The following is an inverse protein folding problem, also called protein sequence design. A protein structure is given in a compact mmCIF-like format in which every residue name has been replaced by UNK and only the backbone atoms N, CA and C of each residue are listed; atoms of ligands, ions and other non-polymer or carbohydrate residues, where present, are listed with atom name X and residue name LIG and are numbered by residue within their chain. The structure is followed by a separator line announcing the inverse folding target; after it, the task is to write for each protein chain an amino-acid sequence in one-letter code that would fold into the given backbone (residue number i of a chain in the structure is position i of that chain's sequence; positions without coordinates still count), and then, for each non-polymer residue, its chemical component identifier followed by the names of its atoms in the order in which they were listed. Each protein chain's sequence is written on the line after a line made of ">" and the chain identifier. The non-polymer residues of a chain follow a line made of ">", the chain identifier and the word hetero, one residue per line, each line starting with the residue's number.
data_IF_210172709437
#
_entry.id   IF_210172709437
#
_cell.length_a   1.000
_cell.length_b   1.000
_cell.length_c   1.000
_cell.angle_alpha   90.00
_cell.angle_beta   90.00
_cell.angle_gamma   90.00
#
_symmetry.space_group_name_H-M   'P 1'
#
loop_
_entity.id
_entity.type
_entity.pdbx_description
1 polymer ?
#
# COMPACT_ATOMS: atom_id res chain seq x y z
N UNK A 1 10.06 6.02 -0.96
CA UNK A 1 8.69 6.35 -1.73
C UNK A 1 7.46 5.83 -1.55
N UNK A 2 6.91 7.00 -1.21
CA UNK A 2 5.79 6.64 -0.79
C UNK A 2 4.56 5.90 -1.82
N UNK A 3 4.15 5.03 -0.35
CA UNK A 3 3.29 3.65 -1.51
C UNK A 3 2.06 4.44 -2.51
N UNK A 4 1.94 3.31 -3.48
CA UNK A 4 0.96 3.86 -5.05
C UNK A 4 -0.27 4.36 -4.26
N UNK A 5 -1.11 3.73 -3.16
CA UNK A 5 -1.99 3.67 -2.52
C UNK A 5 -2.16 5.58 -1.95
N UNK A 6 -1.13 5.78 -1.69
CA UNK A 6 -1.28 7.27 -1.00
C UNK A 6 -1.35 8.30 -1.77
N UNK A 7 -0.85 7.95 -2.81
CA UNK A 7 -0.57 8.84 -4.32
C UNK A 7 -1.81 9.21 -5.17
N UNK A 8 -2.62 7.86 -5.00
CA UNK A 8 -3.94 7.55 -5.77
C UNK A 8 -4.97 8.55 -4.93
N UNK A 9 -5.36 8.12 -3.39
CA UNK A 9 -5.60 8.53 -2.12
C UNK A 9 -5.86 10.25 -2.80
N UNK A 10 -4.45 10.60 -2.31
CA UNK A 10 -4.60 11.93 -2.69
C UNK A 10 -4.68 12.83 -3.91
N UNK A 11 -4.47 12.07 -5.23
CA UNK A 11 -5.38 12.64 -6.59
C UNK A 11 -6.55 12.02 -5.96
N UNK A 12 -7.15 11.35 -5.93
CA UNK A 12 -8.78 11.27 -5.74
C UNK A 12 -9.39 12.52 -4.66
N UNK A 13 -9.34 12.65 -3.84
CA UNK A 13 -9.17 13.67 -2.81
C UNK A 13 -9.11 14.89 -3.16
N UNK A 14 -8.32 15.31 -4.19
CA UNK A 14 -7.80 16.67 -5.13
C UNK A 14 -8.59 16.64 -5.64
N UNK A 15 -9.04 15.91 -6.73
CA UNK A 15 -9.81 15.60 -7.91
C UNK A 15 -11.40 16.10 -7.46
N UNK A 16 -11.40 15.80 -6.20
CA UNK A 16 -12.68 15.26 -5.68
C UNK A 16 -13.44 16.60 -5.29
N UNK A 17 -12.22 17.59 -4.59
CA UNK A 17 -12.24 18.97 -4.03
C UNK A 17 -12.77 20.15 -5.13
N UNK A 18 -11.41 19.61 -6.25
CA UNK A 18 -11.85 20.13 -7.46
C UNK A 18 -13.30 19.97 -8.05
N UNK A 19 -13.94 18.80 -8.60
CA UNK A 19 -14.94 19.33 -8.95
C UNK A 19 -16.03 19.70 -8.12
N UNK A 20 -16.05 19.83 -6.53
CA UNK A 20 -16.92 20.75 -5.49
C UNK A 20 -16.77 21.94 -6.41
N UNK A 21 -15.74 22.69 -6.34
CA UNK A 21 -15.34 23.91 -6.80
C UNK A 21 -15.59 23.86 -7.97
N UNK A 22 -15.75 23.20 -9.12
CA UNK A 22 -16.38 24.03 -10.51
C UNK A 22 -17.90 23.12 -10.28
N UNK A 23 -18.24 22.94 -9.01
CA UNK A 23 -20.08 22.82 -9.28
C UNK A 23 -20.14 24.16 -8.44
N UNK A 24 -19.43 24.77 -7.31
CA UNK A 24 -19.69 26.04 -7.06
C UNK A 24 -19.93 27.43 -7.45
N UNK A 25 -19.06 27.09 -8.85
CA UNK A 25 -18.87 28.01 -10.10
C UNK A 25 -20.08 27.94 -10.94
N UNK A 26 -20.89 26.68 -11.10
CA UNK A 26 -21.74 26.32 -11.60
C UNK A 26 -23.05 26.93 -10.95
N UNK A 27 -23.15 26.81 -9.70
CA UNK A 27 -23.93 27.62 -9.07
C UNK A 27 -24.18 29.01 -8.95
N UNK A 28 -22.72 29.49 -9.38
CA UNK A 28 -23.14 31.17 -8.66
C UNK A 28 -23.35 31.96 -10.44
N UNK A 29 -22.63 30.87 -11.63
CA UNK A 29 -23.37 31.11 -13.14
C UNK A 29 -25.14 31.02 -13.00
N UNK A 30 -25.58 31.00 -11.86
CA UNK A 30 -27.26 31.10 -11.93
C UNK A 30 -27.78 29.31 -12.58
N UNK A 31 -27.17 28.82 -12.61
CA UNK A 31 -27.20 26.96 -13.32
C UNK A 31 -28.50 26.54 -12.48
N UNK A 32 -29.67 26.03 -12.31
CA UNK A 32 -30.76 25.38 -11.73
C UNK A 32 -30.29 24.19 -12.07
N UNK A 33 -30.92 23.08 -10.99
CA UNK A 33 -30.87 21.88 -10.74
C UNK A 33 -31.97 21.38 -12.09
N UNK A 34 -31.69 20.22 -12.84
CA UNK A 34 -32.25 19.70 -14.13
C UNK A 34 -32.17 20.79 -15.53
N UNK A 35 -31.54 21.43 -14.93
CA UNK A 35 -31.18 22.28 -16.56
C UNK A 35 -30.16 21.14 -17.57
N UNK A 36 -30.89 21.35 -18.51
CA UNK A 36 -30.30 20.23 -19.49
C UNK A 36 -29.08 21.16 -20.12
N UNK A 37 -27.71 20.29 -20.74
CA UNK A 37 -27.09 19.27 -19.95
C UNK A 37 -27.30 19.13 -18.33
N UNK A 38 -27.31 18.20 -17.64
CA UNK A 38 -27.32 18.29 -16.13
C UNK A 38 -25.96 18.63 -15.74
N UNK A 39 -25.03 19.07 -15.80
CA UNK A 39 -23.41 19.22 -15.85
C UNK A 39 -23.21 19.43 -14.48
N UNK A 40 -24.13 19.97 -13.29
CA UNK A 40 -24.44 20.49 -11.74
C UNK A 40 -23.99 18.58 -11.28
N UNK A 41 -25.04 18.18 -11.42
CA UNK A 41 -25.78 16.68 -10.88
C UNK A 41 -24.45 15.92 -11.55
N UNK A 42 -23.63 16.00 -12.63
CA UNK A 42 -22.90 15.29 -12.95
C UNK A 42 -21.28 15.07 -12.16
N UNK A 43 -21.13 16.84 -11.77
CA UNK A 43 -19.77 17.39 -11.04
C UNK A 43 -19.99 16.79 -10.47
N UNK A 44 -21.27 16.66 -8.97
CA UNK A 44 -21.30 16.41 -7.72
C UNK A 44 -21.33 15.03 -7.81
N UNK A 45 -22.04 14.07 -8.22
CA UNK A 45 -22.19 12.98 -8.09
C UNK A 45 -21.11 12.44 -8.69
N UNK A 46 -19.74 13.13 -9.47
CA UNK A 46 -18.30 12.78 -9.95
C UNK A 46 -17.74 13.05 -8.41
N UNK A 47 -17.79 14.11 -8.08
CA UNK A 47 -17.30 14.55 -6.60
C UNK A 47 -17.25 13.27 -5.40
N UNK A 48 -18.54 13.16 -5.65
CA UNK A 48 -18.96 11.92 -4.41
C UNK A 48 -18.77 10.43 -4.75
N UNK A 49 -18.61 10.65 -5.97
CA UNK A 49 -17.85 8.90 -6.35
C UNK A 49 -16.40 9.42 -6.25
N UNK A 50 -15.39 10.25 -6.31
CA UNK A 50 -14.30 10.31 -5.74
C UNK A 50 -13.66 10.27 -4.67
N UNK A 51 -14.46 11.17 -4.08
CA UNK A 51 -14.35 10.87 -2.30
C UNK A 51 -14.37 9.07 -1.79
N UNK A 52 -15.84 8.89 -2.05
CA UNK A 52 -16.19 7.27 -1.74
C UNK A 52 -15.25 6.45 -2.17
N UNK A 53 -14.31 6.80 -3.34
CA UNK A 53 -12.83 5.68 -4.30
C UNK A 53 -11.88 6.25 -2.68
N UNK A 54 -12.07 7.63 -2.96
CA UNK A 54 -10.36 7.86 -2.09
C UNK A 54 -10.65 7.41 -0.85
N UNK A 55 -11.59 7.18 0.23
CA UNK A 55 -12.12 6.64 1.23
C UNK A 55 -11.82 5.28 1.75
N UNK A 56 -12.43 4.35 0.44
CA UNK A 56 -12.52 2.84 0.74
C UNK A 56 -10.80 2.60 0.20
N UNK A 57 -10.38 3.43 -0.48
CA UNK A 57 -9.03 3.29 -0.50
C UNK A 57 -8.39 3.16 0.87
N UNK A 58 -8.29 4.47 1.20
CA UNK A 58 -7.57 4.60 2.54
C UNK A 58 -8.02 3.63 3.41
N UNK A 59 -9.07 3.31 3.93
CA UNK A 59 -9.61 2.13 4.88
C UNK A 59 -9.04 0.64 4.31
N UNK A 60 -8.21 0.61 3.16
CA UNK A 60 -7.86 -0.91 2.40
C UNK A 60 -8.90 -1.42 1.98
N UNK A 61 -10.48 -1.06 1.64
CA UNK A 61 -11.64 -1.92 0.72
C UNK A 61 -11.70 -1.60 0.00
N UNK A 62 -12.50 -2.42 -1.32
CA UNK A 62 -12.88 -1.87 -2.18
C UNK A 62 -12.40 -1.92 -3.45
N UNK A 63 -12.91 -1.70 -5.10
CA UNK A 63 -12.40 -2.03 -6.11
C UNK A 63 -11.04 -1.82 -6.18
N UNK A 64 -10.57 -0.63 -6.04
CA UNK A 64 -9.54 -0.23 -6.53
C UNK A 64 -8.04 -0.93 -5.33
N UNK A 65 -8.72 -1.09 -4.54
CA UNK A 65 -7.47 -2.33 -3.37
C UNK A 65 -6.97 -3.07 -3.67
N UNK A 66 -7.77 -3.54 -5.30
CA UNK A 66 -7.10 -5.00 -6.22
C UNK A 66 -6.22 -4.61 -6.81
N UNK A 67 -6.05 -3.20 -7.39
CA UNK A 67 -5.25 -2.58 -8.19
C UNK A 67 -3.51 -1.73 -7.41
N UNK A 68 -4.44 -1.32 -6.87
CA UNK A 68 -3.34 -0.60 -5.41
C UNK A 68 -3.16 -1.54 -4.23
N UNK A 69 -1.53 -2.24 -4.32
CA UNK A 69 -1.56 -2.46 -3.14
C UNK A 69 -1.74 -1.70 -1.59
N UNK A 70 -2.29 -2.31 -0.73
CA UNK A 70 -2.55 -1.50 0.39
C UNK A 70 -1.79 -2.37 1.75
N UNK A 71 -0.58 -2.42 1.29
CA UNK A 71 0.41 -3.01 2.12
C UNK A 71 1.32 -1.72 2.69
N UNK A 72 0.37 -1.48 4.05
CA UNK A 72 1.70 -0.23 5.10
C UNK A 72 2.62 -0.28 5.06
N UNK A 73 3.49 0.83 5.18
CA UNK A 73 4.57 0.76 5.44
C UNK A 73 5.57 0.09 6.56
N UNK A 74 4.38 -0.25 7.57
CA UNK A 74 4.80 -0.75 8.85
C UNK A 74 4.64 -2.29 8.56
N UNK A 75 3.27 -3.10 7.69
CA UNK A 75 3.42 -4.43 7.11
C UNK A 75 4.82 -4.89 6.18
N UNK A 76 4.99 -3.69 5.34
CA UNK A 76 6.59 -3.75 4.19
C UNK A 76 7.21 -4.16 6.03
N UNK A 77 7.93 -3.28 6.47
CA UNK A 77 8.69 -2.97 7.71
C UNK A 77 8.71 -4.45 8.39
N UNK A 78 7.71 -4.70 8.70
CA UNK A 78 7.44 -5.88 9.74
C UNK A 78 7.98 -7.36 8.88
N UNK A 79 7.43 -7.39 7.78
CA UNK A 79 7.88 -8.22 6.70
C UNK A 79 9.48 -8.34 6.24
N UNK A 80 9.81 -7.38 6.19
CA UNK A 80 11.60 -7.47 5.92
C UNK A 80 11.97 -7.65 7.14
N UNK A 81 11.90 -7.00 8.10
CA UNK A 81 12.29 -7.67 9.22
C UNK A 81 12.56 -9.28 9.79
N UNK A 82 11.44 -9.83 9.42
CA UNK A 82 11.21 -11.27 9.28
C UNK A 82 12.10 -12.05 8.60
N UNK A 83 12.27 -11.52 7.71
CA UNK A 83 12.70 -12.12 5.87
C UNK A 83 14.46 -11.69 6.68
N UNK A 84 14.70 -11.15 7.33
CA UNK A 84 16.19 -10.70 7.80
C UNK A 84 17.05 -11.46 8.68
N UNK A 85 16.08 -11.52 10.27
CA UNK A 85 15.88 -12.09 10.91
C UNK A 85 15.60 -14.14 10.64
N UNK A 86 14.90 -14.27 9.56
CA UNK A 86 15.11 -15.86 8.77
C UNK A 86 16.26 -16.47 8.34
N UNK A 87 17.10 -15.44 7.64
CA UNK A 87 18.40 -15.60 6.67
C UNK A 87 19.38 -15.29 8.25
N UNK A 88 19.22 -14.97 9.31
CA UNK A 88 20.59 -14.16 9.94
C UNK A 88 20.44 -15.81 11.21
N UNK A 89 19.15 -16.11 11.48
CA UNK A 89 19.20 -17.67 11.70
C UNK A 89 19.32 -19.14 11.47
N UNK A 90 19.34 -18.86 9.83
CA UNK A 90 19.53 -20.09 8.70
C UNK A 90 21.36 -19.27 8.52
N UNK A 91 22.18 -18.71 9.01
CA UNK A 91 23.56 -18.83 8.84
C UNK A 91 24.24 -19.23 10.43
N UNK A 92 23.49 -18.60 11.27
CA UNK A 92 23.63 -19.07 12.38
C UNK A 92 23.71 -20.62 12.51
N UNK A 93 22.59 -21.17 12.28
CA UNK A 93 22.47 -23.07 12.15
C UNK A 93 23.79 -23.77 11.35
N UNK A 94 23.87 -22.59 9.93
CA UNK A 94 25.07 -23.23 8.91
C UNK A 94 26.51 -23.10 9.55
N UNK A 95 27.20 -21.99 10.07
CA UNK A 95 27.73 -21.98 10.96
C UNK A 95 27.84 -23.27 12.42
N UNK A 96 27.10 -23.36 13.21
CA UNK A 96 27.19 -24.66 14.23
C UNK A 96 26.96 -25.62 13.59
N UNK A 97 26.27 -25.96 12.31
CA UNK A 97 26.42 -27.16 11.44
C UNK A 97 28.01 -27.47 11.01
N UNK A 98 28.87 -26.35 10.45
CA UNK A 98 30.45 -26.21 10.19
C UNK A 98 31.25 -26.09 11.22
N UNK A 99 30.83 -26.13 12.73
CA UNK A 99 31.23 -26.24 13.81
C UNK A 99 31.77 -27.03 14.45
N UNK A 100 30.75 -28.19 13.97
CA UNK A 100 30.08 -29.69 14.72
C UNK A 100 30.97 -30.66 13.36
N UNK A 101 30.85 -30.17 12.28
CA UNK A 101 31.49 -31.40 11.37
C UNK A 101 32.98 -30.95 11.54
N UNK A 102 33.36 -29.90 11.49
CA UNK A 102 34.88 -29.78 11.95
C UNK A 102 35.43 -30.46 13.26
N UNK A 103 34.44 -30.47 14.13
CA UNK A 103 35.11 -30.92 15.70
C UNK A 103 34.82 -33.00 15.24
N UNK A 104 33.83 -33.36 14.75
CA UNK A 104 33.32 -34.59 14.14
C UNK A 104 35.24 -35.08 13.18
N UNK A 105 35.29 -34.07 12.51
CA UNK A 105 36.66 -34.63 11.81
C UNK A 105 37.75 -35.05 12.55
N UNK A 106 38.27 -33.51 13.46
CA UNK A 106 39.07 -33.35 14.24
C UNK A 106 39.05 -34.66 15.86
N UNK A 107 38.09 -35.27 15.67
CA UNK A 107 38.17 -36.14 16.95
C UNK A 107 38.15 -37.72 15.83
N UNK A 108 37.92 -37.47 14.80
CA UNK A 108 38.08 -39.17 13.60
C UNK A 108 39.39 -39.13 14.14
N UNK A 109 39.90 -37.89 12.97
CA UNK A 109 41.81 -38.28 13.00
C UNK A 109 42.21 -38.28 14.31
N UNK A 110 42.21 -38.06 15.01
CA UNK A 110 42.57 -37.93 16.96
C UNK A 110 42.28 -39.81 17.28
N UNK A 111 41.23 -40.49 16.86
CA UNK A 111 41.33 -41.64 17.27
C UNK A 111 42.01 -42.66 16.32
N UNK A 112 42.43 -42.25 14.52
CA UNK A 112 43.31 -43.03 13.94
C UNK A 112 45.01 -42.77 14.14
N UNK A 113 45.01 -42.33 14.89
CA UNK A 113 46.23 -41.90 15.62
C UNK A 113 46.81 -42.94 17.12
#
# INVERSE_FOLDING_TARGET
>A
MHPPNVAVERLLYGTGVGLLLGAGFGLQSGRSWGAQPPALELFLAAAVVCFILGWTLGNGTGPLAKWFSHETEEAMAKRVRADIEEVHRSEDVTAKWAAMEAKVLSQDLGEEE
#
